data_IF_651230933731
#
_entry.id   IF_651230933731
#
_cell.length_a   1.000
_cell.length_b   1.000
_cell.length_c   1.000
_cell.angle_alpha   90.00
_cell.angle_beta   90.00
_cell.angle_gamma   90.00
#
_symmetry.space_group_name_H-M   'P 1'
#
loop_
_entity.id
_entity.type
_entity.pdbx_description
1 polymer ?
#
# COMPACT_ATOMS: atom_id res chain seq x y z
N UNK A 1 -9.04 2.76 -16.07
CA UNK A 1 -8.71 4.10 -15.34
C UNK A 1 -6.85 3.79 -14.63
N UNK A 2 -6.46 4.44 -14.81
CA UNK A 2 -4.92 4.61 -13.59
C UNK A 2 -5.10 4.95 -12.53
N UNK A 3 -5.07 4.28 -11.83
CA UNK A 3 -5.29 5.02 -10.23
C UNK A 3 -4.29 5.68 -10.29
N UNK A 4 -4.05 7.31 -9.85
CA UNK A 4 -3.52 8.08 -9.38
C UNK A 4 -2.94 7.44 -7.71
N UNK A 5 -1.67 7.29 -8.15
CA UNK A 5 -1.10 6.79 -6.42
C UNK A 5 -0.99 8.02 -5.87
N UNK A 6 -0.69 7.77 -4.51
CA UNK A 6 -0.61 9.13 -3.84
C UNK A 6 0.38 8.77 -2.42
N UNK A 7 1.94 9.47 -2.59
CA UNK A 7 2.91 9.47 -1.84
C UNK A 7 2.35 8.74 -0.38
N UNK A 8 3.22 7.58 0.02
CA UNK A 8 3.09 6.94 1.72
C UNK A 8 1.97 6.37 1.56
N UNK A 9 1.24 6.51 0.68
CA UNK A 9 -0.10 5.95 0.93
C UNK A 9 -0.16 4.20 1.04
N UNK A 10 -1.43 3.49 1.49
CA UNK A 10 -1.41 2.49 1.53
C UNK A 10 -2.55 1.80 0.66
N UNK A 11 -2.42 0.95 -0.06
CA UNK A 11 -3.80 0.04 -0.59
C UNK A 11 -3.33 -1.18 -0.63
N UNK A 12 -4.50 -1.74 -0.76
CA UNK A 12 -4.88 -2.96 -1.11
C UNK A 12 -4.39 -3.12 -3.04
N UNK A 13 -3.88 -4.16 -3.18
CA UNK A 13 -3.31 -5.08 -4.50
C UNK A 13 -3.71 -6.33 -4.37
N UNK A 14 -3.34 -6.82 -5.95
CA UNK A 14 -2.78 -8.00 -6.49
C UNK A 14 -1.66 -8.55 -7.23
N UNK A 15 -0.82 -8.97 -6.83
CA UNK A 15 0.12 -9.41 -7.68
C UNK A 15 0.10 -10.92 -8.01
N UNK A 16 0.08 -11.36 -9.32
CA UNK A 16 0.70 -13.04 -10.00
C UNK A 16 1.81 -13.46 -9.26
N UNK A 17 2.86 -12.05 -9.56
CA UNK A 17 4.42 -12.27 -9.15
C UNK A 17 4.51 -12.62 -7.72
N UNK A 18 4.25 -11.71 -6.79
CA UNK A 18 4.04 -11.91 -5.35
C UNK A 18 2.68 -12.24 -4.28
N UNK A 19 3.26 -12.96 -3.01
CA UNK A 19 2.14 -13.42 -2.12
C UNK A 19 0.80 -14.08 -3.32
N UNK A 20 1.73 -14.90 -3.86
CA UNK A 20 0.59 -15.79 -4.19
C UNK A 20 -0.51 -15.60 -4.75
N UNK A 21 -0.51 -14.40 -5.61
CA UNK A 21 -2.10 -13.80 -5.91
C UNK A 21 -3.48 -13.34 -4.77
N UNK A 22 -2.87 -13.35 -4.20
CA UNK A 22 -3.40 -13.10 -2.53
C UNK A 22 -3.45 -11.35 -2.49
N UNK A 23 -4.51 -10.82 -2.10
CA UNK A 23 -4.58 -9.47 -1.77
C UNK A 23 -3.98 -9.46 -0.86
N UNK A 24 -3.29 -8.32 -0.63
CA UNK A 24 -2.04 -7.58 0.07
C UNK A 24 -2.11 -6.38 0.20
N UNK A 25 -1.98 -5.89 1.13
CA UNK A 25 -1.41 -4.48 1.60
C UNK A 25 -0.32 -3.94 1.15
N UNK A 26 -0.10 -2.98 0.36
CA UNK A 26 1.29 -2.37 0.02
C UNK A 26 1.31 -0.92 0.27
N UNK A 27 2.44 -0.11 0.64
CA UNK A 27 2.55 1.20 0.33
C UNK A 27 3.58 1.65 -0.43
N UNK A 28 2.94 3.18 -0.86
CA UNK A 28 3.58 4.06 -2.36
C UNK A 28 4.81 4.32 -1.60
N UNK A 29 6.11 4.33 -2.03
CA UNK A 29 7.43 4.36 -1.69
C UNK A 29 7.98 5.30 -2.32
N UNK A 30 8.84 6.32 -1.94
CA UNK A 30 9.53 7.52 -2.85
C UNK A 30 10.82 7.59 -2.58
N UNK A 31 11.25 6.50 -2.09
CA UNK A 31 13.00 6.18 -1.44
C UNK A 31 13.65 6.43 -1.99
N UNK A 32 13.12 6.20 -3.55
CA UNK A 32 14.24 6.17 -4.73
C UNK A 32 13.91 7.95 -5.74
N UNK A 33 12.98 8.40 -5.16
CA UNK A 33 13.52 9.73 -5.84
C UNK A 33 11.30 10.48 -5.59
N UNK A 34 11.21 11.45 -5.17
CA UNK A 34 9.97 12.32 -5.26
C UNK A 34 8.63 12.14 -6.33
N UNK A 35 9.80 12.59 -7.44
CA UNK A 35 9.02 12.00 -8.88
C UNK A 35 8.25 11.30 -8.82
N UNK A 36 6.87 10.87 -9.27
CA UNK A 36 6.16 9.75 -9.54
C UNK A 36 6.86 8.69 -10.52
N UNK A 37 7.30 9.22 -11.38
CA UNK A 37 8.08 8.35 -12.00
C UNK A 37 9.34 7.09 -11.56
N UNK A 38 9.78 7.67 -10.45
CA UNK A 38 10.74 6.93 -9.40
C UNK A 38 9.76 6.25 -8.02
N UNK A 39 8.35 6.34 -8.31
CA UNK A 39 7.49 5.53 -6.75
C UNK A 39 7.74 4.32 -7.36
N UNK A 40 7.24 3.56 -6.58
CA UNK A 40 7.90 1.97 -5.91
C UNK A 40 6.21 1.57 -4.71
N UNK A 41 6.27 0.36 -4.90
CA UNK A 41 5.25 0.15 -3.96
C UNK A 41 6.44 -1.04 -3.01
N UNK A 42 6.25 -0.89 -1.56
CA UNK A 42 7.29 -1.45 -0.32
C UNK A 42 6.61 -2.61 -0.32
N UNK A 43 6.64 -3.81 -0.32
CA UNK A 43 6.01 -4.56 0.18
C UNK A 43 6.13 -4.98 1.41
N UNK A 44 5.25 -5.05 2.35
CA UNK A 44 4.83 -5.08 3.84
C UNK A 44 5.49 -6.73 4.38
N UNK A 45 5.67 -6.32 5.33
CA UNK A 45 7.00 -7.75 6.24
C UNK A 45 8.37 -8.25 5.30
N UNK A 46 8.42 -7.14 4.26
CA UNK A 46 9.87 -7.21 3.84
C UNK A 46 10.71 -6.06 3.95
N UNK A 47 12.06 -6.14 3.15
CA UNK A 47 12.68 -4.94 2.71
C UNK A 47 12.57 -4.49 1.35
N UNK A 48 11.78 -5.55 0.82
CA UNK A 48 11.43 -5.34 -1.07
C UNK A 48 10.49 -4.34 -1.53
N UNK A 49 10.95 -3.72 -2.45
CA UNK A 49 10.24 -3.02 -3.58
C UNK A 49 9.79 -3.60 -4.88
N UNK A 50 8.59 -3.72 -5.08
CA UNK A 50 8.31 -3.52 -6.37
C UNK A 50 7.57 -2.81 -7.34
N UNK A 51 7.85 -2.68 -8.95
CA UNK A 51 7.18 -1.42 -9.52
C UNK A 51 5.81 -1.48 -9.51
N UNK A 52 4.60 -0.24 -9.36
CA UNK A 52 3.58 -0.44 -9.00
C UNK A 52 2.68 -1.18 -10.53
N UNK A 53 3.30 -1.14 -11.84
CA UNK A 53 2.93 -2.24 -13.06
C UNK A 53 2.79 -3.38 -12.61
N UNK A 54 3.57 -3.88 -11.63
CA UNK A 54 3.35 -5.36 -11.25
C UNK A 54 2.03 -5.37 -10.08
N UNK A 55 1.22 -4.38 -10.11
CA UNK A 55 0.45 -4.67 -9.11
C UNK A 55 -1.23 -4.42 -9.45
N UNK A 56 -1.64 -4.97 -9.55
CA UNK A 56 -3.84 -4.29 -9.74
C UNK A 56 -4.15 -4.11 -8.78
N UNK A 57 -4.28 -2.82 -8.44
CA UNK A 57 -4.66 -1.78 -7.29
C UNK A 57 -6.01 -1.71 -7.12
N UNK A 58 -6.69 -2.07 -5.92
CA UNK A 58 -7.93 -2.44 -5.70
C UNK A 58 -8.88 -1.21 -5.09
N UNK A 59 -8.08 -0.58 -3.78
CA UNK A 59 -8.71 0.19 -3.36
C UNK A 59 -7.78 1.09 -2.25
N UNK A 60 -7.59 2.08 -1.59
CA UNK A 60 -7.05 2.83 -1.02
C UNK A 60 -7.09 1.53 0.73
N UNK A 61 -5.99 1.41 1.31
CA UNK A 61 -6.42 0.97 2.53
C UNK A 61 -6.53 1.90 4.00
N UNK A 62 -7.64 1.93 4.08
CA UNK A 62 -8.30 3.15 5.13
C UNK A 62 -7.74 2.58 6.97
N UNK A 63 -6.85 3.39 7.14
CA UNK A 63 -6.36 3.04 8.61
C UNK A 63 -7.79 3.35 9.63
N UNK A 64 -7.64 2.42 10.50
CA UNK A 64 -9.20 2.56 11.24
C UNK A 64 -9.55 4.24 11.55
N UNK A 65 -10.11 4.71 11.69
CA UNK A 65 -10.31 5.95 12.10
C UNK A 65 -9.91 5.80 13.46
N UNK A 66 -9.57 6.48 13.94
CA UNK A 66 -8.64 6.79 15.93
C UNK A 66 -10.23 6.64 16.01
N UNK A 67 -11.10 6.07 16.48
CA UNK A 67 -12.20 6.12 17.56
C UNK A 67 -11.10 5.64 18.92
N UNK A 68 -11.37 6.86 19.61
CA UNK A 68 -10.82 7.05 21.27
C UNK A 68 -11.69 6.01 21.77
N UNK A 69 -10.94 5.01 22.09
CA UNK A 69 -11.11 3.72 23.11
C UNK A 69 -11.94 4.37 23.98
N UNK A 70 -13.25 4.39 24.23
CA UNK A 70 -13.96 4.59 24.92
C UNK A 70 -13.50 3.61 26.21
N UNK A 71 -12.65 3.54 27.38
CA UNK A 71 -12.45 2.95 28.81
C UNK A 71 -13.43 2.20 29.17
N UNK A 72 -14.19 1.16 28.83
CA UNK A 72 -15.26 0.43 29.81
C UNK A 72 -14.65 0.61 31.25
N UNK A 73 -15.16 1.75 31.99
CA UNK A 73 -14.70 0.83 33.27
C UNK A 73 -15.98 -0.31 33.81
N UNK A 74 -14.92 -1.08 34.57
CA UNK A 74 -15.14 -2.01 35.14
C UNK A 74 -15.86 -1.48 36.52
#
# INVERSE_FOLDING_TARGET
MAVSLVPHAFYWAKSSKYFDGQPTIVRVSTVFGEDPDYWTLALLGTDQHAMPADFEIIAPAELPEEYPVRQAAE
#
